data_IF_488963518593
#
_entry.id   IF_488963518593
#
_cell.length_a   1.000
_cell.length_b   1.000
_cell.length_c   1.000
_cell.angle_alpha   90.00
_cell.angle_beta   90.00
_cell.angle_gamma   90.00
#
_symmetry.space_group_name_H-M   'P 1'
#
loop_
_entity.id
_entity.type
_entity.pdbx_description
1 polymer ?
#
# COMPACT_ATOMS: atom_id res chain seq x y z
N UNK A 1 -28.91 -63.45 13.04
CA UNK A 1 -29.15 -64.57 12.37
C UNK A 1 -28.10 -64.86 10.86
N UNK A 2 -27.13 -65.59 10.80
CA UNK A 2 -26.37 -66.59 9.60
C UNK A 2 -25.72 -65.54 8.74
N UNK A 3 -24.31 -65.11 8.94
CA UNK A 3 -23.39 -65.95 7.88
C UNK A 3 -23.69 -66.23 6.70
N UNK A 4 -21.75 -66.21 5.34
CA UNK A 4 -21.12 -66.87 5.61
C UNK A 4 -20.21 -66.51 4.31
N UNK A 5 -19.12 -65.68 4.28
CA UNK A 5 -17.98 -65.77 4.27
C UNK A 5 -17.34 -66.25 3.03
N UNK A 6 -15.62 -66.14 2.84
CA UNK A 6 -14.66 -66.78 1.88
C UNK A 6 -14.02 -65.69 0.90
N UNK A 7 -13.01 -64.98 1.63
CA UNK A 7 -11.30 -65.56 1.80
C UNK A 7 -10.90 -66.16 0.43
N UNK A 8 -9.17 -66.07 0.10
CA UNK A 8 -8.13 -66.05 1.06
C UNK A 8 -7.34 -65.06 0.23
N UNK A 9 -6.13 -64.65 0.61
CA UNK A 9 -4.95 -64.64 0.82
C UNK A 9 -3.52 -65.18 -0.75
N UNK A 10 -2.83 -64.92 -0.79
CA UNK A 10 -1.17 -64.10 -0.06
C UNK A 10 -0.32 -64.44 -1.02
N UNK A 11 0.64 -63.35 -0.77
CA UNK A 11 1.92 -63.52 -0.35
C UNK A 11 2.93 -62.68 -0.67
N UNK A 12 4.09 -61.79 -0.03
CA UNK A 12 5.02 -61.94 0.58
C UNK A 12 6.08 -61.81 -0.26
N UNK A 13 7.43 -60.92 -0.86
CA UNK A 13 8.22 -61.43 -0.48
C UNK A 13 9.37 -59.98 -0.42
N UNK A 14 9.91 -60.39 0.88
CA UNK A 14 11.39 -59.17 0.70
C UNK A 14 12.95 -59.52 0.50
N UNK A 15 13.68 -58.38 -0.14
CA UNK A 15 14.77 -58.90 0.43
C UNK A 15 16.05 -57.52 -0.07
N UNK A 16 17.02 -57.37 0.60
CA UNK A 16 18.35 -55.89 0.20
C UNK A 16 18.98 -56.66 -0.66
N UNK A 17 20.21 -55.73 -1.10
CA UNK A 17 20.62 -56.34 -1.61
C UNK A 17 22.28 -55.36 -1.79
N UNK A 18 22.71 -55.17 -0.93
CA UNK A 18 24.49 -54.64 -1.09
C UNK A 18 25.35 -55.72 -1.35
N UNK A 19 26.27 -55.20 -2.18
CA UNK A 19 27.36 -55.83 -2.76
C UNK A 19 28.61 -55.01 -2.91
N UNK A 20 29.76 -55.04 -2.42
CA UNK A 20 30.75 -54.25 -2.88
C UNK A 20 31.93 -55.59 -3.15
N UNK A 21 32.77 -54.93 -3.56
CA UNK A 21 34.41 -55.51 -3.89
C UNK A 21 34.78 -55.46 -6.06
N UNK A 22 35.90 -54.23 -6.01
CA UNK A 22 36.84 -54.12 -5.51
C UNK A 22 37.66 -55.11 -6.86
N UNK A 23 38.80 -54.62 -7.50
CA UNK A 23 40.01 -54.81 -8.13
C UNK A 23 40.87 -53.68 -8.96
N UNK A 24 42.07 -53.93 -8.47
CA UNK A 24 43.32 -53.38 -8.29
C UNK A 24 44.33 -52.80 -9.75
N UNK A 25 44.89 -51.80 -9.98
CA UNK A 25 45.95 -51.15 -10.56
C UNK A 25 46.60 -50.21 -10.43
N UNK A 26 48.01 -50.30 -10.10
CA UNK A 26 48.62 -49.27 -9.28
C UNK A 26 49.49 -48.50 -10.46
N UNK A 27 49.84 -47.21 -10.09
CA UNK A 27 50.43 -46.12 -10.56
C UNK A 27 50.90 -44.96 -9.58
N UNK A 28 52.22 -44.69 -9.46
CA UNK A 28 53.09 -43.74 -8.47
C UNK A 28 53.51 -42.51 -8.94
N UNK A 29 53.08 -42.03 -8.00
CA UNK A 29 53.50 -40.32 -8.12
C UNK A 29 54.96 -39.62 -8.73
N UNK A 30 55.35 -38.37 -9.62
CA UNK A 30 55.25 -37.32 -8.16
C UNK A 30 54.97 -36.29 -8.49
N UNK A 31 55.27 -35.37 -7.42
CA UNK A 31 54.70 -33.51 -7.43
C UNK A 31 56.08 -32.89 -7.62
N UNK A 32 56.42 -31.56 -7.49
CA UNK A 32 55.93 -30.73 -7.91
C UNK A 32 57.21 -29.63 -8.41
N UNK A 33 56.95 -28.43 -9.23
CA UNK A 33 57.48 -27.64 -8.46
C UNK A 33 56.23 -26.11 -8.60
N UNK A 34 56.87 -25.20 -7.47
CA UNK A 34 56.04 -23.79 -7.33
C UNK A 34 56.86 -22.74 -8.23
N UNK A 35 55.93 -21.61 -8.07
CA UNK A 35 56.38 -20.60 -8.81
C UNK A 35 55.50 -19.21 -9.34
N UNK A 36 55.07 -18.52 -8.31
CA UNK A 36 55.12 -16.85 -8.64
C UNK A 36 53.93 -16.39 -9.48
N UNK A 37 52.66 -15.04 -9.94
CA UNK A 37 52.32 -14.66 -10.45
C UNK A 37 52.25 -13.49 -11.13
N UNK A 38 51.41 -12.51 -11.68
CA UNK A 38 51.59 -11.30 -11.94
C UNK A 38 50.55 -10.30 -11.50
N UNK A 39 50.69 -9.48 -11.04
CA UNK A 39 50.13 -8.00 -10.61
C UNK A 39 48.60 -7.42 -11.59
N UNK A 40 47.79 -6.57 -10.77
CA UNK A 40 47.84 -5.24 -11.17
C UNK A 40 46.67 -4.62 -11.86
N UNK A 41 45.98 -4.40 -10.78
CA UNK A 41 45.21 -2.82 -10.93
C UNK A 41 43.65 -3.15 -12.52
N UNK A 42 42.79 -2.36 -11.83
CA UNK A 42 42.68 -1.24 -10.92
C UNK A 42 41.13 -1.03 -10.32
N UNK A 43 40.63 -0.64 -9.12
CA UNK A 43 39.52 -0.14 -8.28
C UNK A 43 38.79 1.13 -9.06
N UNK A 44 37.53 0.89 -9.06
CA UNK A 44 36.74 2.20 -9.48
C UNK A 44 35.42 1.89 -8.25
N UNK A 45 36.20 3.39 -7.55
CA UNK A 45 35.24 4.00 -6.84
C UNK A 45 33.92 4.22 -6.98
N UNK A 46 32.86 3.94 -6.51
CA UNK A 46 31.56 4.41 -6.49
C UNK A 46 31.05 5.42 -5.46
N UNK A 47 30.84 6.23 -6.12
CA UNK A 47 30.54 7.63 -4.57
C UNK A 47 29.34 7.47 -3.75
N UNK A 48 28.83 7.28 -2.57
CA UNK A 48 28.48 6.67 -1.62
C UNK A 48 27.21 8.13 -1.62
N UNK A 49 25.82 8.12 -2.32
CA UNK A 49 24.99 8.70 -2.43
C UNK A 49 24.11 8.69 -1.19
N UNK A 50 24.26 9.49 0.36
CA UNK A 50 23.50 8.96 1.02
C UNK A 50 21.91 9.71 0.82
N UNK A 51 20.79 9.12 1.03
CA UNK A 51 19.48 9.48 1.08
C UNK A 51 19.10 9.66 2.71
N UNK A 52 18.54 10.57 2.45
CA UNK A 52 18.04 10.95 4.35
C UNK A 52 16.93 10.38 4.32
N UNK A 53 16.81 9.43 5.58
CA UNK A 53 16.19 8.77 6.26
C UNK A 53 14.87 9.78 6.48
N UNK A 54 13.95 9.28 5.89
CA UNK A 54 12.38 10.37 6.65
C UNK A 54 12.10 9.38 7.56
N UNK A 55 12.08 9.18 8.57
CA UNK A 55 11.45 8.83 10.09
C UNK A 55 10.35 9.64 9.79
N UNK A 56 8.77 8.73 9.89
CA UNK A 56 7.26 9.62 10.26
C UNK A 56 7.72 9.74 11.73
N UNK A 57 7.08 10.92 12.47
CA UNK A 57 6.80 11.54 13.75
C UNK A 57 5.73 10.18 14.46
N UNK A 58 6.32 9.81 15.48
CA UNK A 58 4.69 9.13 16.35
C UNK A 58 4.37 10.25 16.37
N UNK A 59 3.14 11.04 16.42
CA UNK A 59 2.33 11.55 17.23
C UNK A 59 1.62 11.01 17.99
N UNK A 60 1.94 11.57 19.43
CA UNK A 60 1.35 11.11 20.71
C UNK A 60 -0.25 11.79 20.69
N UNK A 61 -1.20 10.93 21.02
CA UNK A 61 -2.83 11.58 21.10
C UNK A 61 -2.22 11.99 22.35
N UNK A 62 -3.02 13.49 23.03
CA UNK A 62 -3.31 13.54 24.53
C UNK A 62 -4.36 13.45 24.87
N UNK A 63 -4.50 12.33 26.00
CA UNK A 63 -5.63 12.01 26.95
C UNK A 63 -6.15 13.38 27.45
N UNK A 64 -7.09 13.80 27.74
CA UNK A 64 -8.38 13.78 28.82
C UNK A 64 -9.79 13.86 28.12
N UNK A 65 -10.43 13.29 29.28
CA UNK A 65 -12.30 13.73 29.89
C UNK A 65 -12.61 14.47 28.76
N UNK A 66 -14.44 13.68 28.41
CA UNK A 66 -15.32 14.10 28.11
C UNK A 66 -16.01 14.92 29.35
N UNK A 67 -17.73 15.64 29.03
CA UNK A 67 -18.27 15.07 29.01
C UNK A 67 -19.89 14.78 28.12
N UNK A 68 -20.54 14.59 27.78
CA UNK A 68 -21.73 14.42 26.71
C UNK A 68 -22.46 13.47 25.64
N UNK A 69 -23.36 12.98 26.28
CA UNK A 69 -23.94 11.37 25.32
C UNK A 69 -23.74 12.08 23.40
N UNK A 70 -22.84 11.37 23.21
CA UNK A 70 -22.99 11.38 21.54
C UNK A 70 -22.44 9.49 21.34
N UNK A 71 -22.54 8.72 20.48
CA UNK A 71 -21.97 7.66 20.01
C UNK A 71 -20.66 7.41 20.47
N UNK A 72 -19.93 7.10 21.26
CA UNK A 72 -18.51 7.37 21.63
C UNK A 72 -17.75 7.13 20.45
N UNK A 73 -17.73 6.59 19.29
CA UNK A 73 -17.02 6.39 18.30
C UNK A 73 -17.26 7.78 17.33
N UNK A 74 -18.40 8.22 17.32
CA UNK A 74 -18.33 9.68 16.19
C UNK A 74 -17.50 10.46 16.65
N UNK A 75 -17.90 11.11 18.18
CA UNK A 75 -17.27 12.48 18.25
C UNK A 75 -15.92 12.50 18.68
N UNK A 76 -14.92 11.24 18.69
CA UNK A 76 -13.63 10.97 18.61
C UNK A 76 -12.70 11.13 17.11
N UNK A 77 -13.68 10.65 16.07
CA UNK A 77 -13.66 10.83 14.52
C UNK A 77 -13.64 11.93 14.29
N UNK A 78 -14.65 13.25 14.76
CA UNK A 78 -14.67 14.16 14.43
C UNK A 78 -13.22 15.15 15.11
N UNK A 79 -13.18 15.30 16.37
CA UNK A 79 -11.93 15.26 17.01
C UNK A 79 -10.30 14.81 16.01
N UNK A 80 -10.41 13.70 15.86
CA UNK A 80 -9.24 13.08 14.71
C UNK A 80 -9.13 13.97 13.53
N UNK A 81 -10.54 14.00 12.81
CA UNK A 81 -10.74 14.78 11.69
C UNK A 81 -10.13 16.62 11.74
N UNK A 82 -10.20 17.17 12.96
CA UNK A 82 -9.82 18.45 13.37
C UNK A 82 -8.22 18.65 13.56
N UNK A 83 -8.18 17.50 13.95
CA UNK A 83 -6.61 17.55 14.54
C UNK A 83 -5.94 17.17 13.18
N UNK A 84 -6.47 16.35 12.16
CA UNK A 84 -5.96 16.43 11.32
C UNK A 84 -5.23 17.36 9.94
N UNK A 85 -6.82 17.71 9.88
CA UNK A 85 -6.60 19.78 9.43
C UNK A 85 -6.05 20.54 10.11
N UNK A 86 -5.56 20.39 11.29
CA UNK A 86 -4.21 21.76 11.71
C UNK A 86 -3.03 21.12 11.56
N UNK A 87 -3.18 19.63 11.27
CA UNK A 87 -1.65 19.50 11.25
C UNK A 87 -1.31 19.79 9.67
N UNK A 88 -2.35 19.30 8.60
CA UNK A 88 -2.09 19.90 7.25
C UNK A 88 -2.30 21.42 7.08
N UNK A 89 -2.35 21.95 7.88
CA UNK A 89 -2.80 23.69 7.77
C UNK A 89 -1.26 24.24 7.61
N UNK A 90 -0.66 23.92 9.65
CA UNK A 90 0.29 24.38 10.03
C UNK A 90 1.62 23.47 9.76
N UNK A 91 1.24 22.25 10.20
CA UNK A 91 2.63 21.15 10.88
C UNK A 91 3.46 21.42 9.49
N UNK A 92 4.48 20.58 10.16
CA UNK A 92 5.91 20.79 9.08
C UNK A 92 5.73 19.99 8.38
N UNK A 93 5.07 18.38 8.75
CA UNK A 93 5.01 17.49 7.26
C UNK A 93 3.83 17.52 6.76
N UNK A 94 3.25 18.44 6.76
CA UNK A 94 2.00 19.10 6.29
C UNK A 94 1.72 18.38 4.26
N UNK A 95 1.52 17.52 3.95
CA UNK A 95 1.42 17.31 2.07
C UNK A 95 1.06 18.65 1.35
N UNK A 96 0.31 19.31 2.48
CA UNK A 96 -0.55 20.65 1.45
C UNK A 96 1.09 21.56 0.71
N UNK A 97 1.16 21.83 -0.14
CA UNK A 97 2.53 22.41 -0.67
C UNK A 97 2.55 23.79 -0.52
N UNK A 98 3.65 24.49 0.13
CA UNK A 98 3.57 25.76 0.26
C UNK A 98 2.84 26.80 0.12
N UNK A 99 2.92 26.99 -1.24
CA UNK A 99 1.94 28.03 -2.12
C UNK A 99 0.56 27.95 -2.09
N UNK A 100 0.07 26.57 -1.35
CA UNK A 100 -1.18 26.03 -1.24
C UNK A 100 -1.52 26.55 0.16
N UNK A 101 -0.95 26.11 1.12
CA UNK A 101 -1.02 26.49 2.73
C UNK A 101 -2.50 27.54 3.25
N UNK A 102 -1.89 28.58 2.75
CA UNK A 102 -2.58 30.00 3.42
C UNK A 102 -4.19 29.41 2.61
N UNK A 103 -3.87 28.84 1.31
CA UNK A 103 -5.34 28.48 0.70
C UNK A 103 -6.72 27.58 1.44
N UNK A 104 -5.56 26.81 2.14
CA UNK A 104 -6.18 25.34 3.01
C UNK A 104 -7.46 26.10 3.71
N UNK A 105 -8.62 25.01 3.91
CA UNK A 105 -9.36 25.60 4.49
C UNK A 105 -10.15 24.64 5.05
N UNK A 106 -9.26 23.03 5.35
CA UNK A 106 -9.75 21.87 5.89
C UNK A 106 -9.90 21.19 4.75
N UNK A 107 -10.05 19.39 4.80
CA UNK A 107 -10.39 18.40 3.86
C UNK A 107 -11.95 18.32 4.00
N UNK A 108 -12.51 17.69 2.97
CA UNK A 108 -13.86 17.51 2.63
C UNK A 108 -14.12 16.18 2.81
N UNK A 109 -14.97 15.82 4.00
CA UNK A 109 -15.54 14.55 4.01
C UNK A 109 -16.78 14.28 3.96
N UNK A 110 -17.26 12.78 3.96
CA UNK A 110 -18.53 12.20 4.01
C UNK A 110 -19.44 12.83 5.64
N UNK A 111 -20.38 12.72 5.53
CA UNK A 111 -21.05 12.92 6.96
C UNK A 111 -20.76 11.35 7.68
N UNK A 112 -20.50 11.09 8.79
CA UNK A 112 -20.42 9.58 9.69
C UNK A 112 -21.52 9.11 9.09
N UNK A 113 -21.18 8.20 8.78
CA UNK A 113 -22.34 6.66 8.65
C UNK A 113 -21.95 5.48 9.73
N UNK A 114 -22.53 5.29 10.80
CA UNK A 114 -21.99 3.75 11.19
C UNK A 114 -22.68 2.54 10.51
N UNK A 115 -23.17 2.76 9.43
CA UNK A 115 -23.27 1.33 8.75
C UNK A 115 -21.91 1.15 7.88
N UNK A 116 -20.94 1.73 7.60
CA UNK A 116 -19.86 1.73 7.21
C UNK A 116 -18.84 1.70 7.81
N UNK A 117 -19.10 1.31 9.11
CA UNK A 117 -18.28 0.37 10.33
C UNK A 117 -18.35 -1.27 10.44
N UNK A 118 -17.30 -1.79 10.09
CA UNK A 118 -17.63 -3.06 9.95
C UNK A 118 -16.51 -3.81 11.49
N UNK A 119 -16.75 -4.64 12.27
CA UNK A 119 -16.28 -5.67 12.81
C UNK A 119 -16.20 -7.18 11.97
N UNK A 120 -14.45 -6.80 11.40
CA UNK A 120 -14.13 -7.83 10.71
C UNK A 120 -12.74 -8.69 11.07
N UNK A 121 -13.13 -10.11 10.80
CA UNK A 121 -12.14 -11.20 11.05
C UNK A 121 -10.97 -11.10 9.88
N UNK A 122 -9.31 -11.01 10.08
CA UNK A 122 -8.62 -11.39 9.21
C UNK A 122 -8.08 -12.27 9.23
N UNK A 123 -8.52 -12.36 7.57
CA UNK A 123 -8.66 -13.90 6.68
C UNK A 123 -7.00 -14.40 6.37
N UNK A 124 -6.35 -15.13 6.95
CA UNK A 124 -4.88 -15.18 6.56
C UNK A 124 -4.82 -16.09 5.23
N UNK A 125 -3.58 -15.76 4.42
CA UNK A 125 -3.15 -16.69 3.27
C UNK A 125 -1.83 -17.55 4.42
N UNK A 126 -2.90 -19.02 3.66
CA UNK A 126 -1.64 -19.97 4.83
C UNK A 126 0.01 -19.83 4.47
N UNK A 127 0.45 -19.31 2.91
CA UNK A 127 1.82 -18.48 3.18
C UNK A 127 1.57 -17.04 2.54
N UNK A 128 1.72 -16.17 3.24
CA UNK A 128 1.71 -14.96 2.68
C UNK A 128 2.68 -14.91 1.62
N UNK A 129 2.48 -14.31 0.33
CA UNK A 129 2.76 -13.54 -0.83
C UNK A 129 3.52 -12.68 -0.58
N UNK A 130 5.08 -12.31 -1.25
CA UNK A 130 5.35 -11.34 -1.88
C UNK A 130 5.02 -10.53 -2.30
N UNK A 131 4.53 -9.38 -2.65
CA UNK A 131 3.61 -8.56 -3.73
C UNK A 131 4.67 -7.15 -4.02
N UNK A 132 4.85 -6.71 -5.38
CA UNK A 132 5.33 -5.36 -5.74
C UNK A 132 4.38 -4.62 -6.25
N UNK A 133 3.90 -3.48 -4.59
CA UNK A 133 2.79 -2.55 -5.44
C UNK A 133 3.47 -1.39 -6.15
N UNK A 134 3.14 -1.30 -7.25
CA UNK A 134 3.01 -0.04 -8.42
C UNK A 134 2.72 1.33 -7.52
N UNK A 135 3.39 2.28 -7.28
CA UNK A 135 3.07 3.62 -7.19
C UNK A 135 2.73 4.62 -7.81
N UNK A 136 2.08 5.82 -8.20
CA UNK A 136 2.31 6.64 -9.17
C UNK A 136 2.41 7.39 -9.87
N UNK A 137 4.19 7.47 -9.47
CA UNK A 137 5.64 7.91 -9.90
C UNK A 137 6.55 6.81 -10.84
N UNK A 138 5.59 5.62 -10.86
CA UNK A 138 6.18 4.02 -11.65
C UNK A 138 7.10 3.29 -10.84
N UNK A 139 7.40 3.90 -9.32
CA UNK A 139 8.38 3.20 -8.62
C UNK A 139 7.50 1.71 -7.91
N UNK A 140 8.45 0.71 -7.54
CA UNK A 140 7.44 -0.92 -6.59
C UNK A 140 7.77 -0.36 -5.62
N UNK A 141 6.80 -0.73 -4.24
CA UNK A 141 6.98 -1.26 -2.98
C UNK A 141 6.68 -2.26 -2.59
N UNK A 142 7.63 -3.24 -1.75
CA UNK A 142 7.43 -4.48 -1.25
C UNK A 142 6.18 -4.87 -0.32
N UNK A 143 5.78 -5.42 -0.59
CA UNK A 143 4.67 -6.22 0.29
C UNK A 143 4.47 -7.08 0.92
N UNK A 144 3.82 -7.49 1.74
CA UNK A 144 3.39 -9.20 1.98
C UNK A 144 1.84 -9.31 2.03
N UNK A 145 1.51 -9.78 0.80
CA UNK A 145 -0.04 -9.98 0.86
C UNK A 145 -0.35 -11.07 1.68
N UNK A 146 -1.12 -9.98 3.05
CA UNK A 146 -1.16 -10.88 4.32
C UNK A 146 -2.38 -11.40 4.68
N UNK A 147 -3.65 -11.16 3.78
CA UNK A 147 -4.95 -11.50 4.18
C UNK A 147 -5.96 -10.96 3.16
N UNK A 148 -7.24 -11.13 3.76
CA UNK A 148 -8.24 -10.11 3.42
C UNK A 148 -9.19 -10.05 4.58
N UNK A 149 -10.38 -9.18 4.09
CA UNK A 149 -11.59 -9.18 4.87
C UNK A 149 -12.76 -9.34 4.01
N UNK A 150 -13.61 -9.61 4.83
CA UNK A 150 -14.97 -9.90 3.77
C UNK A 150 -15.83 -9.23 4.88
N UNK A 151 -16.70 -8.16 4.41
CA UNK A 151 -17.94 -7.55 4.72
C UNK A 151 -19.23 -7.25 3.78
N UNK A 152 -20.01 -7.00 4.20
CA UNK A 152 -21.28 -6.73 3.28
C UNK A 152 -21.61 -5.33 3.11
N UNK A 153 -21.79 -4.62 1.82
CA UNK A 153 -22.26 -2.94 1.71
C UNK A 153 -23.66 -3.53 1.46
N UNK A 154 -24.63 -3.21 1.94
CA UNK A 154 -25.81 -3.51 1.47
C UNK A 154 -26.48 -5.02 1.44
N UNK A 155 -26.80 -5.10 0.04
CA UNK A 155 -27.18 -6.38 -0.34
C UNK A 155 -25.62 -7.16 -0.81
N UNK A 156 -24.34 -6.49 -1.36
CA UNK A 156 -23.35 -6.84 -1.83
C UNK A 156 -22.24 -7.46 -0.84
N UNK A 157 -21.75 -8.54 -1.21
CA UNK A 157 -20.69 -9.34 -0.59
C UNK A 157 -19.43 -8.21 -0.87
N UNK A 158 -18.67 -8.30 -0.22
CA UNK A 158 -17.57 -7.25 -0.48
C UNK A 158 -16.10 -8.27 -0.13
N UNK A 159 -15.52 -7.89 -1.17
CA UNK A 159 -13.42 -8.30 -0.19
C UNK A 159 -12.63 -7.01 -0.17
N UNK A 160 -11.88 -7.21 0.56
CA UNK A 160 -10.61 -5.91 0.52
C UNK A 160 -9.32 -7.29 1.16
N UNK A 161 -8.50 -7.18 0.43
CA UNK A 161 -6.82 -7.98 -0.05
C UNK A 161 -6.03 -6.64 1.99
N UNK A 162 -5.62 -7.41 2.26
CA UNK A 162 -4.85 -6.54 3.33
C UNK A 162 -2.91 -7.02 3.38
N UNK A 163 -2.66 -5.58 3.13
CA UNK A 163 -1.19 -5.84 3.19
C UNK A 163 -0.21 -5.64 4.04
N UNK A 164 1.06 -5.81 4.25
CA UNK A 164 1.60 -5.37 5.13
C UNK A 164 3.27 -4.68 4.59
N UNK A 165 3.79 -3.77 4.38
CA UNK A 165 4.75 -3.43 4.26
C UNK A 165 5.87 -4.19 4.75
N UNK A 166 6.93 -4.45 4.20
CA UNK A 166 8.40 -4.90 5.07
C UNK A 166 8.84 -4.77 5.91
N UNK A 167 9.15 -2.96 5.57
CA UNK A 167 10.23 -1.61 5.84
C UNK A 167 9.53 -0.89 6.96
N UNK A 168 8.47 -1.38 7.57
CA UNK A 168 7.86 -0.77 8.90
C UNK A 168 8.11 -0.84 10.33
N UNK A 169 8.47 0.75 11.15
CA UNK A 169 9.09 0.17 12.26
C UNK A 169 8.14 -0.73 13.08
N UNK A 170 6.89 -0.28 13.05
CA UNK A 170 5.66 -0.62 14.08
C UNK A 170 4.67 -1.67 12.95
N UNK A 171 4.04 -2.98 13.20
CA UNK A 171 3.44 -3.39 12.56
C UNK A 171 2.15 -3.09 12.27
N UNK A 172 2.00 -2.83 10.71
CA UNK A 172 0.56 -2.01 10.82
C UNK A 172 0.18 -3.06 9.11
N UNK A 173 -1.45 -3.09 8.76
CA UNK A 173 -1.86 -2.93 8.13
C UNK A 173 -2.41 -2.11 7.61
N UNK A 174 -2.20 -2.46 5.83
CA UNK A 174 -2.69 -1.37 4.76
C UNK A 174 -3.72 -2.30 4.17
N UNK A 175 -4.49 -1.18 3.69
CA UNK A 175 -5.62 -1.12 3.03
C UNK A 175 -6.22 -0.44 1.77
N UNK A 176 -5.21 -0.81 1.20
CA UNK A 176 -5.72 0.54 -0.15
C UNK A 176 -7.19 0.18 -1.18
N UNK A 177 -7.88 0.88 -1.46
CA UNK A 177 -8.71 0.09 -2.16
C UNK A 177 -9.56 1.15 -2.83
N UNK A 178 -10.31 0.83 -4.23
CA UNK A 178 -10.61 2.18 -5.11
C UNK A 178 -13.04 1.24 -4.56
N UNK A 179 -13.45 2.23 -5.14
CA UNK A 179 -15.08 1.98 -5.44
C UNK A 179 -15.77 2.79 -6.16
N UNK A 180 -17.06 2.35 -5.95
CA UNK A 180 -17.10 3.23 -7.10
C UNK A 180 -17.60 4.75 -7.21
N UNK A 181 -17.01 5.53 -6.26
CA UNK A 181 -17.29 6.63 -6.07
C UNK A 181 -15.40 7.10 -6.28
N UNK A 182 -14.94 6.58 -6.57
CA UNK A 182 -13.47 6.73 -7.37
C UNK A 182 -13.20 7.28 -8.12
N UNK A 183 -12.81 8.80 -8.44
CA UNK A 183 -12.99 9.88 -9.55
C UNK A 183 -13.72 10.63 -9.43
N UNK A 184 -14.96 10.71 -9.33
CA UNK A 184 -15.67 11.57 -9.25
C UNK A 184 -16.30 12.27 -8.24
N UNK A 185 -16.02 11.17 -6.69
CA UNK A 185 -16.71 11.73 -5.69
C UNK A 185 -15.31 11.60 -4.70
N UNK A 186 -14.75 10.95 -4.70
CA UNK A 186 -13.18 10.88 -3.92
C UNK A 186 -12.09 10.52 -4.73
N UNK A 187 -10.85 10.27 -4.47
CA UNK A 187 -9.92 10.38 -4.89
C UNK A 187 -9.38 9.39 -5.81
N UNK A 188 -9.20 9.53 -7.43
CA UNK A 188 -9.36 8.55 -8.48
C UNK A 188 -8.04 7.59 -8.40
N UNK A 189 -7.99 7.23 -8.13
CA UNK A 189 -6.43 6.29 -7.82
C UNK A 189 -6.67 5.28 -6.58
N UNK A 190 -7.75 5.96 -5.52
CA UNK A 190 -8.40 5.03 -4.27
C UNK A 190 -7.91 5.87 -3.02
N UNK A 191 -8.43 5.46 -1.98
CA UNK A 191 -7.95 5.66 -0.86
C UNK A 191 -7.39 4.22 0.49
N UNK A 192 -7.47 4.86 1.52
CA UNK A 192 -6.73 3.78 2.60
C UNK A 192 -6.98 3.88 4.17
N UNK A 193 -6.97 2.73 4.31
CA UNK A 193 -6.92 2.76 5.45
C UNK A 193 -6.04 1.95 6.37
N UNK A 194 -5.47 2.46 7.19
CA UNK A 194 -4.31 1.61 7.79
C UNK A 194 -4.79 1.12 9.55
N UNK A 195 -4.48 -0.28 9.69
CA UNK A 195 -4.80 -0.87 10.91
C UNK A 195 -3.62 -1.00 12.12
N UNK A 196 -3.08 -0.96 13.12
CA UNK A 196 -2.38 -1.52 14.12
C UNK A 196 -2.79 -3.07 13.61
N UNK A 197 -1.92 -3.76 13.41
CA UNK A 197 -1.55 -5.10 13.78
C UNK A 197 -2.04 -5.54 15.25
N UNK A 198 -3.24 -6.52 15.35
CA UNK A 198 -3.55 -7.22 16.68
C UNK A 198 -3.34 -8.46 16.68
N UNK A 199 -3.34 -9.03 17.87
CA UNK A 199 -3.75 -10.33 18.41
C UNK A 199 -4.85 -10.80 18.16
N UNK A 200 -5.69 -10.30 18.57
CA UNK A 200 -7.14 -11.10 18.26
C UNK A 200 -7.75 -11.27 17.01
N UNK A 201 -7.20 -11.01 15.91
CA UNK A 201 -7.44 -11.51 14.33
C UNK A 201 -9.01 -10.61 14.37
N UNK A 202 -9.33 -9.64 14.97
CA UNK A 202 -10.68 -9.39 14.49
C UNK A 202 -10.43 -7.23 14.62
N UNK A 203 -11.05 -6.55 13.15
CA UNK A 203 -10.38 -5.97 13.45
C UNK A 203 -11.84 -4.75 13.18
N UNK A 204 -11.63 -3.83 13.30
CA UNK A 204 -12.81 -2.51 12.95
C UNK A 204 -12.27 -1.91 11.81
N UNK A 205 -13.30 -2.18 10.71
CA UNK A 205 -12.53 -1.75 9.62
C UNK A 205 -13.75 -0.55 9.28
N UNK A 206 -13.45 0.71 9.59
CA UNK A 206 -13.90 1.64 9.74
C UNK A 206 -13.92 3.03 8.68
N UNK A 207 -14.64 2.80 7.61
CA UNK A 207 -14.77 3.37 6.56
C UNK A 207 -14.52 4.74 6.64
N UNK A 208 -15.35 5.54 7.85
CA UNK A 208 -15.19 6.51 8.19
C UNK A 208 -13.60 7.50 8.02
N UNK A 209 -12.82 6.48 8.71
CA UNK A 209 -11.62 6.78 8.88
C UNK A 209 -10.92 6.38 7.97
N UNK A 210 -11.00 6.27 6.06
CA UNK A 210 -10.44 6.21 5.12
C UNK A 210 -10.72 7.52 4.62
N UNK A 211 -9.03 7.49 3.94
CA UNK A 211 -8.19 8.85 3.80
C UNK A 211 -7.83 8.87 2.30
N UNK A 212 -6.95 10.55 1.96
CA UNK A 212 -6.49 9.83 0.72
C UNK A 212 -4.94 9.73 0.91
N UNK A 213 -4.44 9.18 -0.26
CA UNK A 213 -2.80 9.52 -0.12
C UNK A 213 -2.32 10.92 -0.17
N UNK A 214 -0.98 10.93 0.12
CA UNK A 214 -0.31 12.27 -0.15
C UNK A 214 -0.31 12.64 -1.54
N UNK A 215 -0.44 11.96 -2.80
CA UNK A 215 -0.36 12.21 -3.69
C UNK A 215 -1.44 13.02 -4.28
N UNK A 216 -2.57 13.01 -3.49
CA UNK A 216 -3.60 13.54 -4.02
C UNK A 216 -3.60 14.96 -3.66
N UNK A 217 -2.75 14.93 -3.04
CA UNK A 217 -2.26 16.59 -1.89
C UNK A 217 -1.77 17.37 -2.72
N UNK A 218 0.04 16.52 -3.11
CA UNK A 218 0.91 17.02 -3.46
C UNK A 218 1.59 15.75 -4.87
N UNK A 219 1.43 16.06 -6.03
CA UNK A 219 1.82 14.91 -6.98
C UNK A 219 3.55 14.69 -6.52
N UNK A 220 4.22 15.01 -6.45
CA UNK A 220 5.47 15.02 -5.49
C UNK A 220 5.61 13.42 -4.85
N UNK A 221 4.54 13.53 -4.12
CA UNK A 221 4.92 12.17 -3.39
C UNK A 221 4.39 10.66 -3.84
N UNK A 222 4.84 9.86 -3.88
CA UNK A 222 5.01 8.39 -4.18
C UNK A 222 4.14 7.01 -2.98
N UNK A 223 2.96 7.14 -3.95
CA UNK A 223 2.36 6.44 -3.20
C UNK A 223 1.68 5.32 -3.51
N UNK A 224 1.44 4.38 -3.08
CA UNK A 224 1.49 2.82 -3.49
C UNK A 224 -0.09 2.82 -4.31
N UNK A 225 -0.16 1.90 -5.16
CA UNK A 225 -1.54 2.24 -6.03
C UNK A 225 -2.40 1.03 -5.63
N UNK A 226 -3.61 1.20 -5.10
CA UNK A 226 -4.72 -0.10 -4.84
C UNK A 226 -4.63 -1.27 -6.05
N UNK A 227 -4.28 -2.45 -5.41
CA UNK A 227 -4.37 -3.83 -6.80
C UNK A 227 -6.30 -3.60 -7.14
N UNK A 228 -5.70 -4.03 -8.39
CA UNK A 228 -7.41 -4.26 -9.10
C UNK A 228 -8.34 -5.39 -8.30
N UNK A 229 -7.95 -5.97 -7.48
CA UNK A 229 -8.58 -6.88 -6.25
C UNK A 229 -9.70 -6.15 -5.50
N UNK A 230 -8.76 -5.14 -4.84
CA UNK A 230 -8.94 -3.91 -3.90
C UNK A 230 -9.98 -3.04 -4.99
N UNK A 231 -10.64 -3.08 -5.84
CA UNK A 231 -11.76 -2.07 -6.71
C UNK A 231 -13.21 -2.85 -5.60
N UNK A 232 -13.82 -1.98 -5.13
CA UNK A 232 -15.33 -2.34 -4.87
C UNK A 232 -16.58 -2.09 -5.61
N UNK A 233 -17.26 -2.71 -6.25
CA UNK A 233 -18.36 -2.25 -6.96
C UNK A 233 -19.53 -1.14 -6.24
N UNK A 234 -18.99 -1.29 -5.02
CA UNK A 234 -20.34 -0.53 -4.61
C UNK A 234 -19.64 1.15 -4.15
N UNK A 235 -20.95 1.98 -4.33
CA UNK A 235 -20.29 3.10 -3.43
C UNK A 235 -19.96 3.42 -2.30
N UNK A 236 -18.81 3.96 -1.72
CA UNK A 236 -18.57 3.69 0.01
C UNK A 236 -18.81 5.41 0.23
N UNK A 237 -19.25 6.12 0.49
CA UNK A 237 -19.90 6.97 0.92
C UNK A 237 -19.24 7.60 2.19
N UNK A 238 -18.23 7.19 3.02
CA UNK A 238 -17.42 7.60 4.34
C UNK A 238 -16.26 7.85 4.15
N UNK A 239 -15.86 9.15 4.88
CA UNK A 239 -14.24 9.14 4.99
C UNK A 239 -14.08 10.26 3.79
N UNK A 240 -12.64 10.30 3.66
CA UNK A 240 -12.14 11.33 2.85
C UNK A 240 -13.27 11.18 1.69
N UNK A 241 -13.30 12.92 1.03
CA UNK A 241 -13.54 13.53 -0.66
C UNK A 241 -12.31 13.45 -1.00
N UNK A 242 -12.84 14.07 -2.17
CA UNK A 242 -12.03 14.38 -3.16
C UNK A 242 -11.37 15.55 -3.30
N UNK A 243 -9.73 15.81 -3.10
CA UNK A 243 -9.57 17.35 -3.12
C UNK A 243 -8.73 18.00 -3.96
N UNK A 244 -8.48 19.06 -4.36
CA UNK A 244 -9.49 20.18 -3.78
C UNK A 244 -10.94 19.76 -3.89
N UNK A 245 -12.02 20.19 -3.18
CA UNK A 245 -13.62 20.20 -3.07
C UNK A 245 -14.03 20.90 -3.85
N UNK A 246 -14.97 19.99 -4.96
CA UNK A 246 -15.45 20.27 -6.03
C UNK A 246 -16.68 21.85 -6.35
N UNK A 247 -15.85 22.76 -6.92
CA UNK A 247 -16.24 23.81 -6.77
C UNK A 247 -15.14 25.13 -6.15
N UNK A 248 -14.12 24.88 -6.04
CA UNK A 248 -12.75 25.45 -5.62
C UNK A 248 -11.83 25.85 -6.58
N UNK A 249 -11.75 25.53 -7.61
CA UNK A 249 -10.94 25.23 -8.52
C UNK A 249 -11.25 26.43 -9.89
N UNK A 250 -10.88 27.83 -8.79
CA UNK A 250 -10.37 29.03 -9.37
C UNK A 250 -9.89 29.14 -10.96
N UNK A 251 -10.48 29.06 -11.61
CA UNK A 251 -9.73 29.36 -13.01
C UNK A 251 -8.22 30.03 -13.10
N UNK A 252 -7.16 29.29 -13.11
CA UNK A 252 -5.92 29.96 -13.39
C UNK A 252 -5.66 29.42 -14.90
N UNK A 253 -6.51 30.32 -15.77
CA UNK A 253 -6.42 30.20 -17.16
C UNK A 253 -5.07 31.18 -17.15
N UNK A 254 -4.18 30.45 -17.51
CA UNK A 254 -3.03 31.35 -18.12
C UNK A 254 -3.81 32.16 -19.27
N UNK A 255 -3.84 33.39 -19.34
CA UNK A 255 -3.90 34.36 -20.12
C UNK A 255 -2.38 34.28 -20.86
N UNK A 256 -2.05 33.07 -22.46
CA UNK A 256 -1.09 33.75 -23.16
C UNK A 256 -1.77 34.54 -23.90
N UNK A 257 -1.21 35.61 -23.49
CA UNK A 257 -1.78 36.73 -24.76
C UNK A 257 -0.84 36.62 -26.34
N UNK A 258 -2.24 36.58 -27.21
CA UNK A 258 -1.43 36.64 -28.75
C UNK A 258 -1.36 37.63 -28.71
N UNK A 259 -0.29 38.55 -28.27
CA UNK A 259 0.57 39.46 -29.31
C UNK A 259 0.44 39.26 -30.81
N UNK A 260 -0.59 39.76 -31.51
CA UNK A 260 -0.70 39.27 -33.24
C UNK A 260 0.87 39.98 -33.45
N UNK A 261 1.44 38.79 -34.82
CA UNK A 261 1.92 38.76 -35.72
C UNK A 261 1.48 39.30 -37.01
N UNK A 262 1.51 41.14 -36.81
CA UNK A 262 0.98 41.60 -38.28
C UNK A 262 2.14 42.48 -39.09
N UNK A 263 2.47 41.59 -40.05
CA UNK A 263 4.10 42.26 -40.69
C UNK A 263 4.64 41.25 -41.36
N UNK A 264 3.73 41.46 -42.79
CA UNK A 264 4.24 40.84 -44.06
C UNK A 264 4.12 41.91 -44.98
N UNK A 265 4.93 42.52 -45.53
CA UNK A 265 4.68 43.52 -46.70
C UNK A 265 4.59 42.51 -47.83
N UNK A 266 3.88 42.68 -48.74
CA UNK A 266 3.82 42.28 -50.22
C UNK A 266 4.32 43.32 -51.00
N UNK A 267 5.51 42.87 -52.06
CA UNK A 267 5.94 43.62 -52.51
C UNK A 267 5.80 42.56 -54.02
N UNK A 268 4.50 43.59 -54.67
CA UNK A 268 4.59 43.40 -55.79
C UNK A 268 5.63 44.18 -56.84
N UNK A 269 6.31 43.84 -57.93
CA UNK A 269 6.69 44.97 -58.65
C UNK A 269 7.29 43.51 -60.26
N UNK A 270 5.93 43.37 -61.04
CA UNK A 270 6.52 43.65 -62.31
C UNK A 270 7.44 42.82 -63.56
#
# INVERSE_FOLDING_TARGET
>A
MNRRSGVRRRTLCAACGLFALALSGCGRAPSPPEGAPPEGAPGASAPEASAPEASAPEVSAPEVSAPGTSAPGASALLLEREAKDEAFRSGAESPIPAAGRAAFRGLSYYPVDPSLRFSVRLRRYEVASPVRMGTNTGEVRDALRYGWFEFRVGDRDCRLEVFRFADTASPSLFVPFRDATSGDETYGAGRYIDLAENTSGTYDLDFNRAYNPYCAYNPDYSCPLPPAANTLSVPVRAGERKFPPAGKTGKLRRKVGAKGLSGVPKTVLS
#
